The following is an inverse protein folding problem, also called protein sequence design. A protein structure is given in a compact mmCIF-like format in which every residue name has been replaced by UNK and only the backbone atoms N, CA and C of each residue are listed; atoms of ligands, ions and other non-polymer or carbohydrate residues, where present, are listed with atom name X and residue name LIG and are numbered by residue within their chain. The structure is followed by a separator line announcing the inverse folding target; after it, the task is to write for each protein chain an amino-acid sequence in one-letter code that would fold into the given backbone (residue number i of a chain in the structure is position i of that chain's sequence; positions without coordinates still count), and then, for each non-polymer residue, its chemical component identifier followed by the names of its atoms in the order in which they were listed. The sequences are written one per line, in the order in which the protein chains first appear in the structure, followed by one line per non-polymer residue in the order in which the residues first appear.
data_IF_873610127424
#
_entry.id   IF_873610127424
#
_cell.length_a   1.000
_cell.length_b   1.000
_cell.length_c   1.000
_cell.angle_alpha   90.00
_cell.angle_beta   90.00
_cell.angle_gamma   90.00
#
_symmetry.space_group_name_H-M   'P 1'
#
loop_
_entity.id
_entity.type
_entity.pdbx_description
1 polymer ?
#
# COMPACT_ATOMS: atom_id res chain seq x y z
N UNK A 1 33.27 -13.09 38.93
CA UNK A 1 32.53 -14.10 38.57
C UNK A 1 31.46 -13.22 37.55
N UNK A 2 31.92 -12.79 36.11
CA UNK A 2 30.51 -12.78 35.47
C UNK A 2 29.62 -13.66 35.13
N UNK A 3 28.38 -13.43 35.94
CA UNK A 3 27.65 -13.98 35.27
C UNK A 3 27.01 -14.10 33.84
N UNK A 4 27.45 -14.82 33.14
CA UNK A 4 26.98 -15.28 31.71
C UNK A 4 25.73 -15.06 31.71
N UNK A 5 24.83 -13.93 32.04
CA UNK A 5 23.39 -13.96 31.57
C UNK A 5 22.91 -14.65 30.30
N UNK A 6 22.60 -15.97 29.95
CA UNK A 6 21.92 -16.33 28.79
C UNK A 6 21.27 -15.44 28.19
N UNK A 7 21.87 -14.45 26.99
CA UNK A 7 21.09 -13.58 26.53
C UNK A 7 19.20 -13.92 26.03
N UNK A 8 19.46 -15.67 25.78
CA UNK A 8 18.45 -15.96 24.84
C UNK A 8 17.33 -16.21 26.32
N UNK A 9 17.51 -16.23 27.05
CA UNK A 9 16.81 -16.71 28.33
C UNK A 9 15.37 -15.81 28.89
N UNK A 10 14.57 -16.65 28.71
CA UNK A 10 13.32 -15.37 29.09
C UNK A 10 13.46 -14.72 30.51
N UNK A 11 12.83 -13.58 30.51
CA UNK A 11 12.39 -12.68 31.75
C UNK A 11 11.72 -12.58 32.33
N UNK A 12 10.79 -13.42 31.70
CA UNK A 12 8.76 -13.32 32.29
C UNK A 12 8.80 -14.16 32.06
N UNK A 13 7.59 -14.99 32.91
CA UNK A 13 6.63 -15.72 33.16
C UNK A 13 5.10 -15.81 33.45
N UNK A 14 5.08 -14.32 33.41
CA UNK A 14 3.78 -13.93 33.54
C UNK A 14 2.40 -14.47 32.74
N UNK A 15 1.28 -13.78 33.05
CA UNK A 15 -0.09 -14.04 32.22
C UNK A 15 0.36 -14.08 30.79
N UNK A 16 1.14 -12.78 30.45
CA UNK A 16 1.21 -12.12 29.38
C UNK A 16 2.55 -12.69 28.83
N UNK A 17 3.50 -13.68 29.52
CA UNK A 17 4.34 -14.39 28.92
C UNK A 17 4.08 -15.06 26.95
N UNK A 18 5.25 -14.73 26.15
CA UNK A 18 4.60 -15.29 24.89
C UNK A 18 5.99 -16.45 24.37
N UNK A 19 5.39 -17.53 23.83
CA UNK A 19 6.77 -18.35 24.04
C UNK A 19 7.62 -17.43 22.89
N UNK A 20 9.33 -17.49 22.88
CA UNK A 20 9.94 -17.14 22.21
C UNK A 20 10.36 -17.15 20.48
N UNK A 21 9.52 -18.36 20.12
CA UNK A 21 10.08 -19.16 18.76
C UNK A 21 8.79 -19.03 18.27
N UNK A 22 7.52 -18.63 18.88
CA UNK A 22 6.27 -18.70 18.48
C UNK A 22 6.12 -17.85 17.54
N UNK A 23 5.59 -17.80 16.03
CA UNK A 23 5.71 -17.18 14.89
C UNK A 23 4.76 -16.30 15.19
N UNK A 24 4.03 -14.37 14.64
CA UNK A 24 2.92 -13.93 14.86
C UNK A 24 2.16 -14.00 14.10
N UNK A 25 1.24 -14.11 14.08
CA UNK A 25 -0.17 -14.03 13.49
C UNK A 25 -0.14 -13.39 11.51
N UNK A 26 -0.37 -14.64 10.80
CA UNK A 26 0.27 -13.86 9.44
C UNK A 26 1.94 -14.25 8.73
N UNK A 27 2.83 -14.40 10.00
CA UNK A 27 4.27 -14.80 9.91
C UNK A 27 4.76 -16.07 9.47
N UNK A 28 3.96 -16.97 10.23
CA UNK A 28 4.05 -18.01 10.37
C UNK A 28 4.21 -18.87 8.90
N UNK A 29 5.38 -20.17 8.82
CA UNK A 29 4.76 -20.41 7.76
C UNK A 29 3.77 -21.07 6.82
N UNK A 30 3.50 -21.28 5.56
CA UNK A 30 2.44 -21.53 5.01
C UNK A 30 1.95 -20.27 4.15
N UNK A 31 0.48 -20.86 3.17
CA UNK A 31 0.21 -19.43 2.62
C UNK A 31 -0.47 -18.96 4.02
N UNK A 32 -1.22 -17.69 3.62
CA UNK A 32 -1.31 -16.80 4.23
C UNK A 32 -3.49 -17.13 4.23
N UNK A 33 -3.91 -16.25 5.36
CA UNK A 33 -4.80 -16.93 5.31
C UNK A 33 -5.78 -15.52 4.33
N UNK A 34 -6.30 -15.74 3.55
CA UNK A 34 -6.64 -15.00 2.17
C UNK A 34 -8.20 -15.00 2.12
N UNK A 35 -8.65 -15.65 3.15
CA UNK A 35 -10.51 -15.74 3.48
C UNK A 35 -11.06 -14.23 3.85
N UNK A 36 -10.26 -12.81 3.65
CA UNK A 36 -10.68 -11.95 3.50
C UNK A 36 -12.04 -11.07 3.21
N UNK A 37 -13.10 -10.96 3.38
CA UNK A 37 -14.52 -10.59 2.16
C UNK A 37 -14.06 -9.77 1.13
N UNK A 38 -14.63 -9.78 0.50
CA UNK A 38 -14.18 -8.87 -0.55
C UNK A 38 -15.48 -7.48 -0.73
N UNK A 39 -14.26 -6.83 -0.53
CA UNK A 39 -15.42 -5.10 -0.76
C UNK A 39 -16.22 -4.85 -1.79
N UNK A 40 -17.60 -4.92 -1.24
CA UNK A 40 -18.61 -4.62 -2.16
C UNK A 40 -18.35 -2.64 -2.65
N UNK A 41 -18.32 -2.46 -3.50
CA UNK A 41 -18.21 -0.95 -4.47
C UNK A 41 -19.72 -0.67 -4.72
N UNK A 42 -20.36 0.67 -4.44
CA UNK A 42 -21.62 1.13 -5.18
C UNK A 42 -21.24 1.65 -6.31
N UNK A 43 -22.24 2.02 -7.32
CA UNK A 43 -21.57 2.70 -8.59
C UNK A 43 -21.28 3.87 -8.44
N UNK A 44 -21.90 4.32 -7.29
CA UNK A 44 -21.50 6.09 -7.07
C UNK A 44 -20.03 6.05 -6.96
N UNK A 45 -19.43 4.91 -6.03
CA UNK A 45 -18.25 5.04 -5.27
C UNK A 45 -17.04 5.09 -6.81
N UNK A 46 -17.51 3.98 -7.80
CA UNK A 46 -16.96 3.14 -8.86
C UNK A 46 -17.05 4.64 -9.89
N UNK A 47 -17.43 5.46 -9.85
CA UNK A 47 -17.71 6.42 -10.28
C UNK A 47 -17.26 8.02 -10.06
N UNK A 48 -17.14 7.85 -8.71
CA UNK A 48 -16.37 8.96 -8.26
C UNK A 48 -15.06 8.43 -8.37
N UNK A 49 -14.31 7.25 -8.06
CA UNK A 49 -13.31 7.32 -8.45
C UNK A 49 -12.21 7.25 -10.04
N UNK A 50 -13.20 6.80 -10.78
CA UNK A 50 -12.81 6.98 -12.38
C UNK A 50 -12.82 8.52 -12.97
N UNK A 51 -13.78 9.22 -12.53
CA UNK A 51 -13.65 10.74 -12.60
C UNK A 51 -12.03 11.51 -11.56
N UNK A 52 -12.15 10.93 -10.52
CA UNK A 52 -10.63 10.84 -10.04
C UNK A 52 -9.39 10.77 -10.88
N UNK A 53 -9.38 9.92 -11.06
CA UNK A 53 -8.52 9.07 -11.96
C UNK A 53 -7.98 9.93 -13.74
N UNK A 54 -9.59 10.57 -13.87
CA UNK A 54 -9.04 10.79 -15.46
C UNK A 54 -9.19 12.22 -14.83
N UNK A 55 -9.10 13.01 -14.16
CA UNK A 55 -9.43 14.73 -13.87
C UNK A 55 -7.93 15.09 -13.91
N UNK A 56 -6.93 14.50 -13.28
CA UNK A 56 -5.31 14.41 -12.91
C UNK A 56 -4.95 14.63 -14.31
N UNK A 57 -4.90 13.55 -15.48
CA UNK A 57 -4.60 13.26 -16.87
C UNK A 57 -5.45 14.22 -17.27
N UNK A 58 -6.38 14.59 -18.07
CA UNK A 58 -7.72 15.82 -18.31
C UNK A 58 -6.34 16.74 -18.46
N UNK A 59 -6.09 17.43 -17.04
CA UNK A 59 -5.79 18.65 -16.72
C UNK A 59 -3.92 18.76 -17.58
N UNK A 60 -3.35 17.85 -16.93
CA UNK A 60 -1.73 17.71 -18.10
C UNK A 60 -2.48 17.72 -19.34
N UNK A 61 -2.95 16.88 -20.06
CA UNK A 61 -3.57 16.67 -21.44
C UNK A 61 -3.74 18.19 -22.17
N UNK A 62 -4.67 19.00 -21.20
CA UNK A 62 -5.14 20.06 -21.70
C UNK A 62 -4.00 21.20 -21.54
N UNK A 63 -2.96 21.14 -20.32
CA UNK A 63 -2.15 22.69 -20.57
C UNK A 63 -1.08 22.16 -21.51
N UNK A 64 -0.91 20.53 -21.93
CA UNK A 64 0.25 20.28 -23.06
C UNK A 64 -0.52 20.80 -24.89
N UNK A 65 -1.73 20.42 -24.90
CA UNK A 65 -2.50 20.89 -25.52
C UNK A 65 -2.59 22.73 -26.00
N UNK A 66 -2.74 23.61 -24.86
CA UNK A 66 -2.79 25.02 -24.98
C UNK A 66 -1.42 25.41 -25.10
N UNK A 67 0.07 24.99 -24.65
CA UNK A 67 1.09 24.74 -25.43
C UNK A 67 1.36 24.59 -26.74
N UNK A 68 0.92 23.42 -26.84
CA UNK A 68 1.14 23.29 -28.31
C UNK A 68 0.40 23.98 -29.68
N UNK A 69 -0.70 24.96 -29.09
CA UNK A 69 -1.42 25.74 -29.78
C UNK A 69 -0.99 27.20 -30.03
N UNK A 70 0.07 27.50 -28.68
CA UNK A 70 0.50 28.93 -28.48
C UNK A 70 1.60 28.70 -29.44
N UNK A 71 2.65 27.93 -29.61
CA UNK A 71 3.61 27.50 -30.45
C UNK A 71 3.25 27.94 -32.01
N UNK A 72 3.94 28.63 -32.85
CA UNK A 72 3.83 29.08 -33.69
C UNK A 72 3.92 27.52 -34.18
N UNK A 73 2.79 27.23 -35.43
CA UNK A 73 2.66 26.07 -36.22
C UNK A 73 4.00 26.16 -37.06
N UNK A 74 4.93 25.63 -37.32
CA UNK A 74 5.93 24.81 -37.79
C UNK A 74 5.13 24.87 -39.32
N UNK A 75 4.54 25.24 -39.91
CA UNK A 75 4.04 24.70 -41.40
C UNK A 75 4.81 24.01 -42.10
N UNK A 76 4.58 22.60 -42.12
CA UNK A 76 5.21 21.62 -42.79
C UNK A 76 5.21 22.55 -44.16
N UNK A 77 6.49 22.16 -45.34
CA UNK A 77 7.11 22.91 -46.37
C UNK A 77 5.63 22.65 -47.18
#
# INVERSE_FOLDING_TARGET
MEDVMDKRAKISTGANDRPRNETIAGSGPGIPDDSGRMVELTDEEIKRTKASLLRDRLDNLKDELDEQIDLPQRGAP
#
